data_IF_186187240944
#
_entry.id   IF_186187240944
#
_cell.length_a   1.000
_cell.length_b   1.000
_cell.length_c   1.000
_cell.angle_alpha   90.00
_cell.angle_beta   90.00
_cell.angle_gamma   90.00
#
_symmetry.space_group_name_H-M   'P 1'
#
loop_
_entity.id
_entity.type
_entity.pdbx_description
1 polymer ?
#
# COMPACT_ATOMS: atom_id res chain seq x y z
N UNK A 1 23.67 -5.94 14.30
CA UNK A 1 24.57 -4.85 13.49
C UNK A 1 24.24 -4.34 12.46
N UNK A 2 24.45 -2.74 13.45
CA UNK A 2 24.45 -1.67 12.10
C UNK A 2 25.02 -1.40 10.72
N UNK A 3 24.30 -1.93 9.69
CA UNK A 3 25.15 -1.63 7.80
C UNK A 3 25.43 -0.39 8.31
N UNK A 4 26.73 0.49 8.20
CA UNK A 4 27.06 1.32 7.57
C UNK A 4 27.24 1.63 6.32
N UNK A 5 25.96 1.99 5.92
CA UNK A 5 25.58 1.74 4.37
C UNK A 5 26.32 3.20 4.00
N UNK A 6 27.68 2.85 3.76
CA UNK A 6 28.77 3.81 2.75
C UNK A 6 27.86 5.09 1.50
N UNK A 7 27.52 6.30 1.93
CA UNK A 7 26.72 6.42 0.13
C UNK A 7 28.10 6.67 -0.56
N UNK A 8 27.67 5.40 -1.55
CA UNK A 8 28.62 5.26 -2.81
C UNK A 8 28.17 7.03 -3.78
N UNK A 9 29.25 7.20 -4.55
CA UNK A 9 29.12 8.50 -5.37
C UNK A 9 28.81 8.40 -6.94
N UNK A 10 28.80 6.84 -6.72
CA UNK A 10 28.29 6.58 -8.49
C UNK A 10 27.93 4.90 -8.55
N UNK A 11 27.22 4.24 -9.35
CA UNK A 11 26.99 2.79 -9.46
C UNK A 11 28.50 2.02 -9.52
N UNK A 12 29.21 3.07 -10.39
CA UNK A 12 30.61 2.52 -10.59
C UNK A 12 31.12 2.25 -9.44
N UNK A 13 31.26 3.33 -8.37
CA UNK A 13 31.70 2.75 -7.45
C UNK A 13 30.89 2.16 -6.44
N UNK A 14 30.06 2.00 -6.51
CA UNK A 14 29.29 0.45 -5.79
C UNK A 14 30.22 -0.64 -6.13
N UNK A 15 30.22 -1.08 -7.46
CA UNK A 15 30.11 -2.07 -7.99
C UNK A 15 32.33 -2.42 -7.34
N UNK A 16 33.00 -1.05 -7.81
CA UNK A 16 34.75 -1.18 -7.13
C UNK A 16 34.30 -1.69 -5.47
N UNK A 17 34.09 -1.14 -4.79
CA UNK A 17 33.43 -1.51 -3.18
C UNK A 17 33.16 -2.73 -3.41
N UNK A 18 31.79 -3.39 -3.77
CA UNK A 18 31.33 -4.96 -4.09
C UNK A 18 32.67 -5.67 -3.88
N UNK A 19 33.47 -5.75 -5.76
CA UNK A 19 34.33 -6.06 -6.02
C UNK A 19 36.00 -6.27 -5.02
N UNK A 20 36.35 -5.17 -5.05
CA UNK A 20 36.89 -4.99 -3.66
C UNK A 20 37.01 -5.43 -2.12
N UNK A 21 35.68 -6.17 -1.74
CA UNK A 21 35.35 -6.46 -0.83
C UNK A 21 35.25 -5.40 0.55
N UNK A 22 35.28 -4.16 0.14
CA UNK A 22 34.99 -3.26 1.07
C UNK A 22 33.78 -2.50 1.75
N UNK A 23 33.07 -3.39 0.56
CA UNK A 23 31.24 -3.00 0.87
C UNK A 23 30.39 -4.16 1.52
N UNK A 24 29.04 -3.24 1.63
CA UNK A 24 28.02 -4.79 1.94
C UNK A 24 28.07 -5.57 0.67
N UNK A 25 27.51 -7.16 1.18
CA UNK A 25 27.25 -7.92 0.38
C UNK A 25 26.12 -7.03 -1.42
N UNK A 26 26.89 -7.73 -2.62
CA UNK A 26 25.99 -7.19 -3.32
C UNK A 26 24.42 -7.07 -3.28
N UNK A 27 23.67 -5.87 -3.78
CA UNK A 27 22.35 -5.78 -3.94
C UNK A 27 21.81 -4.97 -5.22
N UNK A 28 20.92 -5.55 -6.12
CA UNK A 28 20.25 -5.03 -7.08
C UNK A 28 20.19 -3.31 -6.55
N UNK A 29 19.24 -3.11 -5.37
CA UNK A 29 18.76 -1.74 -4.98
C UNK A 29 19.68 -0.95 -4.73
N UNK A 30 20.61 -1.29 -3.88
CA UNK A 30 21.96 -0.65 -3.65
C UNK A 30 22.48 -0.46 -4.89
N UNK A 31 22.70 -1.00 -5.48
CA UNK A 31 23.54 -0.67 -7.00
C UNK A 31 22.35 0.21 -7.81
N UNK A 32 21.26 0.04 -8.09
CA UNK A 32 20.56 1.14 -8.82
C UNK A 32 20.28 2.72 -7.86
N UNK A 33 20.16 2.52 -6.24
CA UNK A 33 19.98 3.43 -5.51
C UNK A 33 21.60 4.32 -5.58
N UNK A 34 23.02 3.98 -6.05
CA UNK A 34 23.79 4.22 -6.13
C UNK A 34 24.03 5.30 -7.39
N UNK A 35 23.21 4.84 -8.89
CA UNK A 35 23.67 5.62 -9.75
C UNK A 35 22.86 6.69 -9.52
N UNK A 36 21.89 6.88 -8.40
CA UNK A 36 21.21 8.12 -8.63
C UNK A 36 21.56 9.25 -7.30
N UNK A 37 22.80 8.82 -6.89
CA UNK A 37 23.40 9.70 -5.63
C UNK A 37 23.31 11.41 -5.63
N UNK A 38 23.63 11.31 -6.94
CA UNK A 38 23.45 13.31 -7.50
C UNK A 38 22.12 13.78 -7.47
N UNK A 39 21.37 13.19 -7.44
CA UNK A 39 20.01 13.40 -7.72
C UNK A 39 19.00 12.74 -6.39
N UNK A 40 19.05 14.06 -5.78
CA UNK A 40 18.38 13.13 -4.12
C UNK A 40 17.36 13.13 -4.03
N UNK A 41 16.45 13.85 -4.74
CA UNK A 41 14.87 13.43 -4.72
C UNK A 41 14.78 11.74 -5.68
N UNK A 42 15.33 11.83 -6.80
CA UNK A 42 15.22 10.31 -7.52
C UNK A 42 16.05 9.49 -6.43
N UNK A 43 17.17 9.46 -5.68
CA UNK A 43 17.86 8.47 -5.08
C UNK A 43 16.78 8.34 -4.18
N UNK A 44 15.94 9.44 -3.35
CA UNK A 44 15.13 8.73 -2.11
C UNK A 44 14.19 8.26 -2.81
N UNK A 45 13.39 8.68 -3.87
CA UNK A 45 12.08 7.69 -4.30
C UNK A 45 12.84 5.79 -4.64
N UNK A 46 13.76 5.44 -4.69
CA UNK A 46 14.38 4.59 -5.57
C UNK A 46 15.07 4.03 -4.60
N UNK A 47 15.37 4.42 -3.17
CA UNK A 47 15.46 3.84 -2.12
C UNK A 47 14.26 3.61 -1.59
N UNK A 48 13.17 4.31 -1.75
CA UNK A 48 11.66 3.78 -1.10
C UNK A 48 11.38 2.53 -1.74
N UNK A 49 11.61 2.68 -3.19
CA UNK A 49 10.90 2.18 -4.24
C UNK A 49 11.47 0.26 -3.63
N UNK A 50 12.78 0.42 -3.35
CA UNK A 50 13.64 -0.69 -3.07
C UNK A 50 13.23 -1.67 -1.58
N UNK A 51 13.15 -0.11 -0.85
CA UNK A 51 12.71 -0.86 0.80
C UNK A 51 11.26 -2.07 0.95
N UNK A 52 10.42 -1.09 -0.09
CA UNK A 52 9.38 -1.69 -0.51
C UNK A 52 9.60 -3.35 -0.81
N UNK A 53 10.69 -3.55 -1.41
CA UNK A 53 10.73 -4.89 -2.27
C UNK A 53 11.31 -5.96 -1.40
N UNK A 54 12.60 -5.35 -0.25
CA UNK A 54 12.81 -6.16 1.21
C UNK A 54 11.84 -6.05 2.10
N UNK A 55 11.14 -5.39 2.35
CA UNK A 55 9.79 -6.15 3.25
C UNK A 55 9.45 -6.85 2.17
N UNK A 56 9.69 -8.26 2.78
CA UNK A 56 9.33 -9.85 2.79
C UNK A 56 7.55 -9.18 3.69
N UNK A 57 6.31 -8.98 3.30
CA UNK A 57 5.12 -8.96 3.56
C UNK A 57 4.98 -10.14 4.66
N UNK A 58 4.94 -10.35 5.73
CA UNK A 58 4.95 -11.71 6.57
C UNK A 58 3.52 -11.95 6.35
N UNK A 59 3.01 -13.52 6.77
CA UNK A 59 1.86 -14.02 6.74
C UNK A 59 0.92 -12.80 7.24
N UNK A 60 1.58 -12.24 8.48
CA UNK A 60 0.28 -11.50 9.24
C UNK A 60 0.37 -10.10 8.54
N UNK A 61 1.18 -9.41 7.70
CA UNK A 61 0.22 -8.21 7.29
C UNK A 61 -0.45 -9.03 5.77
N UNK A 62 -0.33 -10.01 5.20
CA UNK A 62 -1.08 -10.68 4.61
C UNK A 62 -2.68 -10.43 4.97
N UNK A 63 -2.69 -11.61 6.39
CA UNK A 63 -3.96 -11.20 7.22
C UNK A 63 -4.64 -9.66 7.80
N UNK A 64 -3.61 -9.13 8.15
CA UNK A 64 -3.85 -7.81 8.43
C UNK A 64 -4.67 -7.23 6.89
N UNK A 65 -4.17 -7.42 5.66
CA UNK A 65 -4.37 -6.87 4.55
C UNK A 65 -5.57 -7.21 4.49
N UNK A 66 -6.46 -8.76 4.24
CA UNK A 66 -7.49 -9.36 4.26
C UNK A 66 -8.31 -8.95 5.19
N UNK A 67 -7.85 -9.14 6.32
CA UNK A 67 -9.04 -8.74 7.45
C UNK A 67 -9.52 -7.19 7.00
N UNK A 68 -8.66 -6.13 7.03
CA UNK A 68 -8.81 -4.58 6.41
C UNK A 68 -9.71 -4.53 5.15
N UNK A 69 -9.74 -5.21 4.53
CA UNK A 69 -10.33 -5.51 3.38
C UNK A 69 -11.71 -6.08 3.90
N UNK A 70 -12.18 -7.13 4.23
CA UNK A 70 -13.03 -8.13 5.09
C UNK A 70 -14.26 -6.54 5.72
N UNK A 71 -13.10 -5.99 6.54
CA UNK A 71 -13.85 -4.36 7.03
C UNK A 71 -14.31 -3.49 6.65
N UNK A 72 -14.10 -3.42 5.47
CA UNK A 72 -14.33 -2.17 4.62
C UNK A 72 -15.57 -2.61 3.75
N UNK A 73 -15.45 -3.90 3.27
CA UNK A 73 -16.98 -4.35 2.94
C UNK A 73 -18.38 -4.72 3.91
N UNK A 74 -17.53 -5.09 4.81
CA UNK A 74 -18.70 -5.66 5.95
C UNK A 74 -20.10 -4.53 6.70
N UNK A 75 -20.18 -3.00 6.18
CA UNK A 75 -21.33 -2.17 6.23
C UNK A 75 -22.35 -3.14 5.28
N UNK A 76 -21.68 -3.67 4.15
CA UNK A 76 -22.72 -4.11 3.13
C UNK A 76 -23.75 -5.51 3.48
N UNK A 77 -23.23 -6.13 4.10
CA UNK A 77 -23.74 -7.08 4.90
C UNK A 77 -24.52 -6.90 5.80
N UNK A 78 -24.53 -5.21 6.49
CA UNK A 78 -25.08 -5.03 7.59
C UNK A 78 -27.18 -4.91 7.97
N UNK A 79 -27.48 -4.58 6.84
CA UNK A 79 -29.22 -4.55 6.53
C UNK A 79 -29.77 -6.23 6.42
N UNK A 80 -28.59 -7.32 6.22
CA UNK A 80 -29.54 -8.74 5.91
C UNK A 80 -29.35 -9.02 7.36
N UNK A 81 -28.17 -8.68 7.84
CA UNK A 81 -27.78 -9.50 9.43
C UNK A 81 -28.79 -8.76 10.18
N UNK A 82 -29.44 -7.08 10.22
CA UNK A 82 -30.16 -6.87 11.26
C UNK A 82 -31.75 -7.38 10.60
N UNK A 83 -32.08 -7.74 9.80
CA UNK A 83 -33.04 -8.58 9.22
C UNK A 83 -33.21 -9.89 9.52
N UNK A 84 -32.19 -10.78 9.66
CA UNK A 84 -31.90 -12.11 9.99
C UNK A 84 -32.03 -11.99 11.71
N UNK A 85 -31.37 -10.67 12.40
CA UNK A 85 -31.27 -10.99 14.18
C UNK A 85 -32.60 -10.29 14.06
N UNK A 86 -33.72 -9.82 13.84
CA UNK A 86 -34.81 -9.88 13.72
C UNK A 86 -36.11 -10.69 13.29
N UNK A 87 -35.65 -11.76 12.51
CA UNK A 87 -36.12 -12.57 12.46
C UNK A 87 -36.19 -13.82 13.17
N UNK A 88 -34.97 -14.04 13.53
CA UNK A 88 -34.68 -15.33 14.47
C UNK A 88 -33.81 -15.16 15.88
N UNK A 89 -34.66 -14.70 16.80
CA UNK A 89 -34.88 -14.99 18.06
C UNK A 89 -33.64 -15.54 19.29
N UNK A 90 -33.69 -17.03 18.47
CA UNK A 90 -32.91 -17.93 19.02
C UNK A 90 -30.98 -17.49 18.71
N UNK A 91 -30.90 -16.72 17.44
CA UNK A 91 -29.66 -16.32 16.91
C UNK A 91 -29.38 -15.00 17.44
N UNK A 92 -30.82 -13.83 17.48
CA UNK A 92 -30.45 -12.48 17.56
C UNK A 92 -29.21 -12.01 18.26
N UNK A 93 -28.82 -13.05 19.71
CA UNK A 93 -27.58 -12.26 20.41
C UNK A 93 -26.54 -12.03 19.70
N UNK A 94 -26.22 -13.36 19.20
CA UNK A 94 -25.38 -13.71 18.38
C UNK A 94 -25.04 -12.91 17.40
N UNK A 95 -25.81 -12.49 16.56
CA UNK A 95 -26.19 -11.54 15.12
C UNK A 95 -25.55 -9.73 15.71
N UNK A 96 -26.44 -9.59 17.14
CA UNK A 96 -26.24 -7.90 17.76
C UNK A 96 -24.78 -7.63 18.06
N UNK A 97 -24.17 -8.97 18.64
CA UNK A 97 -23.10 -8.98 18.69
C UNK A 97 -21.78 -8.51 17.71
N UNK A 98 -22.41 -9.54 16.43
CA UNK A 98 -21.33 -9.27 15.06
C UNK A 98 -21.62 -7.79 14.67
N UNK A 99 -22.79 -7.72 14.71
CA UNK A 99 -23.45 -6.54 14.27
C UNK A 99 -22.79 -5.35 15.00
N UNK A 100 -22.81 -5.23 16.00
CA UNK A 100 -21.92 -4.26 16.94
C UNK A 100 -20.42 -4.26 16.52
N UNK A 101 -19.95 -5.14 16.52
CA UNK A 101 -17.97 -5.63 16.44
C UNK A 101 -18.05 -4.94 14.57
N UNK A 102 -19.05 -4.98 13.98
CA UNK A 102 -18.64 -4.75 12.71
C UNK A 102 -18.40 -2.92 12.49
N UNK A 103 -19.99 -2.48 13.54
CA UNK A 103 -19.80 -1.08 13.47
C UNK A 103 -18.76 -0.36 13.63
N UNK A 104 -18.26 -1.02 15.33
CA UNK A 104 -17.02 -0.44 16.08
C UNK A 104 -16.24 -0.80 15.15
N UNK A 105 -15.56 -1.38 14.13
CA UNK A 105 -14.26 -1.95 13.71
C UNK A 105 -14.19 -1.10 12.44
N UNK A 106 -15.75 -0.64 11.63
CA UNK A 106 -15.48 -0.01 10.49
C UNK A 106 -15.33 1.63 10.77
N UNK A 107 -15.84 2.37 12.15
CA UNK A 107 -15.61 3.56 12.61
C UNK A 107 -14.50 3.48 12.88
N UNK A 108 -13.55 2.62 13.84
CA UNK A 108 -12.19 3.02 14.04
C UNK A 108 -11.44 2.95 12.83
N UNK A 109 -11.67 2.14 11.77
CA UNK A 109 -10.98 2.39 10.90
C UNK A 109 -11.39 3.80 9.54
N UNK A 110 -12.18 4.29 9.65
CA UNK A 110 -12.59 5.45 9.04
C UNK A 110 -12.11 6.52 9.60
N UNK A 111 -11.91 6.40 11.28
CA UNK A 111 -11.21 7.18 11.99
C UNK A 111 -9.83 6.84 11.77
N UNK A 112 -9.20 6.18 11.72
CA UNK A 112 -7.84 6.10 11.43
C UNK A 112 -7.49 6.76 10.24
N UNK A 113 -8.03 6.48 8.73
CA UNK A 113 -8.23 6.76 7.28
C UNK A 113 -8.34 8.71 7.53
N UNK A 114 -9.36 9.45 8.14
CA UNK A 114 -9.50 10.34 8.66
C UNK A 114 -8.32 11.12 9.05
N UNK A 115 -7.37 10.12 10.23
CA UNK A 115 -6.88 10.86 11.03
C UNK A 115 -5.18 10.94 10.36
N UNK A 116 -5.01 9.60 9.22
CA UNK A 116 -4.14 9.60 8.47
C UNK A 116 -4.10 10.50 7.14
N UNK A 117 -4.82 11.43 6.62
CA UNK A 117 -5.31 12.23 5.68
C UNK A 117 -4.95 13.66 6.27
N UNK A 118 -5.45 13.65 7.67
CA UNK A 118 -5.14 15.24 8.28
C UNK A 118 -3.86 15.40 8.26
N UNK A 119 -3.10 14.19 8.57
CA UNK A 119 -1.71 13.97 8.90
C UNK A 119 -0.77 14.19 7.17
N UNK A 120 -1.46 14.55 6.75
CA UNK A 120 -1.02 14.38 5.07
C UNK A 120 -0.60 13.15 4.75
N UNK A 121 -1.37 12.14 5.04
CA UNK A 121 -0.95 10.82 4.16
C UNK A 121 -2.17 10.87 3.03
N UNK A 122 -2.01 9.85 2.71
CA UNK A 122 -2.53 9.33 1.61
C UNK A 122 -4.21 9.39 1.16
N UNK A 123 -4.50 9.82 0.26
CA UNK A 123 -6.11 10.49 0.23
C UNK A 123 -6.59 9.16 -0.20
N UNK A 124 -7.88 8.99 0.21
CA UNK A 124 -8.92 8.22 -0.44
C UNK A 124 -9.52 8.32 -1.57
N UNK A 125 -9.36 7.22 -2.41
CA UNK A 125 -9.79 6.59 -3.66
C UNK A 125 -10.89 7.57 -3.81
N UNK A 126 -11.28 7.53 -5.52
CA UNK A 126 -12.72 7.73 -5.83
C UNK A 126 -13.24 6.80 -5.51
N UNK A 127 -12.67 5.39 -6.18
CA UNK A 127 -13.33 4.41 -5.73
C UNK A 127 -14.22 4.20 -4.12
N UNK A 128 -12.78 4.66 -3.53
CA UNK A 128 -13.45 4.24 -1.90
C UNK A 128 -14.90 5.55 -1.43
N UNK A 129 -14.77 6.41 -1.88
CA UNK A 129 -15.85 7.48 -2.14
C UNK A 129 -17.09 7.18 -2.33
N UNK A 130 -16.93 6.12 -3.54
CA UNK A 130 -18.70 5.40 -4.47
C UNK A 130 -18.72 4.63 -3.32
N UNK A 131 -18.11 3.82 -2.70
CA UNK A 131 -18.21 2.37 -1.93
C UNK A 131 -18.84 2.99 -0.36
N UNK A 132 -17.93 4.45 0.14
CA UNK A 132 -18.70 4.84 1.10
C UNK A 132 -19.98 5.63 1.15
N UNK A 133 -20.22 6.19 -0.09
CA UNK A 133 -21.86 6.15 -0.43
C UNK A 133 -22.76 5.06 -0.16
N UNK A 134 -22.29 3.86 -0.84
CA UNK A 134 -23.73 2.47 -0.43
C UNK A 134 -23.22 2.02 0.60
N UNK A 135 -22.02 2.35 1.63
CA UNK A 135 -22.18 1.82 3.26
C UNK A 135 -22.91 2.97 3.72
N UNK A 136 -22.88 4.12 3.65
CA UNK A 136 -23.97 5.55 3.87
C UNK A 136 -25.69 4.71 3.91
N UNK A 137 -25.74 4.55 2.66
CA UNK A 137 -27.11 4.00 2.09
C UNK A 137 -27.67 3.02 3.15
N UNK A 138 -26.73 1.91 3.37
CA UNK A 138 -26.52 0.92 3.57
C UNK A 138 -27.13 0.73 5.40
N UNK A 139 -26.06 1.67 6.00
CA UNK A 139 -26.19 1.69 7.26
C UNK A 139 -27.30 2.16 7.82
N UNK A 140 -27.86 3.73 6.85
CA UNK A 140 -28.74 3.98 7.00
C UNK A 140 -30.43 3.42 7.16
N UNK A 141 -30.73 2.50 5.91
CA UNK A 141 -31.22 1.23 6.09
C UNK A 141 -31.14 0.71 7.31
N UNK A 142 -30.55 -0.41 7.34
CA UNK A 142 -30.14 -0.85 8.60
C UNK A 142 -30.47 -0.13 9.53
N UNK A 143 -30.41 1.24 10.21
CA UNK A 143 -31.04 1.98 10.89
C UNK A 143 -32.47 1.93 11.30
N UNK A 144 -32.49 2.66 10.00
CA UNK A 144 -34.37 2.55 10.50
C UNK A 144 -34.81 0.87 10.56
N UNK A 145 -34.46 -0.37 10.36
CA UNK A 145 -35.06 -1.40 10.46
C UNK A 145 -34.41 -1.93 12.06
N UNK A 146 -33.59 -1.46 12.48
CA UNK A 146 -33.66 -1.39 14.26
C UNK A 146 -34.52 -0.11 14.72
N UNK A 147 -34.80 0.80 14.56
CA UNK A 147 -35.78 2.00 14.70
C UNK A 147 -36.83 1.48 15.12
N UNK A 148 -37.75 0.74 13.41
CA UNK A 148 -39.22 0.40 13.80
C UNK A 148 -39.32 -1.00 14.59
N UNK A 149 -37.77 -1.93 14.54
CA UNK A 149 -38.20 -2.78 15.36
C UNK A 149 -38.69 -2.92 16.55
N UNK A 150 -37.44 -1.74 17.81
CA UNK A 150 -37.39 -0.99 18.72
C UNK A 150 -38.89 -0.29 19.11
N UNK A 151 -39.36 0.42 18.28
CA UNK A 151 -40.49 0.97 18.48
C UNK A 151 -41.82 -0.25 18.71
N UNK A 152 -41.48 -1.39 18.01
CA UNK A 152 -42.59 -2.72 17.74
C UNK A 152 -42.22 -3.66 19.77
N UNK A 153 -41.23 -3.64 19.95
CA UNK A 153 -40.30 -4.39 20.95
C UNK A 153 -39.20 -3.45 21.32
N UNK A 154 -40.10 -2.95 22.29
CA UNK A 154 -38.75 -1.91 23.21
C UNK A 154 -37.35 -2.73 23.88
N UNK A 155 -36.69 -2.70 23.32
CA UNK A 155 -35.40 -2.94 23.61
C UNK A 155 -34.29 -1.79 24.08
N UNK A 156 -33.64 -1.81 25.16
CA UNK A 156 -32.32 -1.07 24.43
C UNK A 156 -31.29 -1.39 23.93
N UNK A 157 -31.08 -2.67 23.61
CA UNK A 157 -30.28 -3.30 22.38
C UNK A 157 -30.47 -2.89 21.18
N UNK A 158 -31.57 -2.57 21.21
CA UNK A 158 -32.38 -2.43 19.13
C UNK A 158 -31.98 -0.93 18.99
N UNK A 159 -31.99 0.31 20.18
CA UNK A 159 -31.41 1.45 20.00
C UNK A 159 -30.34 1.25 20.27
N UNK A 160 -29.46 1.05 20.92
CA UNK A 160 -28.21 0.73 20.42
C UNK A 160 -27.31 0.67 19.15
N UNK A 161 -28.65 -0.53 18.74
CA UNK A 161 -27.53 -1.13 17.35
C UNK A 161 -27.96 0.13 16.69
N UNK A 162 -29.31 0.50 16.18
CA UNK A 162 -29.48 1.75 15.57
C UNK A 162 -28.74 2.74 15.71
N UNK A 163 -28.33 3.51 16.88
CA UNK A 163 -27.13 4.49 17.05
C UNK A 163 -25.94 4.33 16.17
N UNK A 164 -25.68 2.80 16.44
CA UNK A 164 -24.17 2.19 15.56
C UNK A 164 -24.51 2.29 14.59
N UNK A 165 -25.07 2.04 13.74
CA UNK A 165 -25.80 2.24 12.25
C UNK A 165 -25.58 3.89 11.69
N UNK A 166 -26.31 3.88 12.90
CA UNK A 166 -26.55 6.06 12.30
C UNK A 166 -24.99 6.42 12.17
N UNK A 167 -24.61 5.69 13.34
CA UNK A 167 -22.56 6.59 13.49
C UNK A 167 -21.99 5.99 11.97
N UNK A 168 -22.61 4.93 11.88
CA UNK A 168 -21.39 3.90 10.49
C UNK A 168 -21.61 5.52 9.49
N UNK A 169 -22.76 4.89 9.40
CA UNK A 169 -23.38 6.51 8.28
C UNK A 169 -22.94 7.72 8.53
N UNK A 170 -23.25 8.04 9.44
CA UNK A 170 -22.46 9.83 9.39
C UNK A 170 -20.93 9.37 9.41
N UNK A 171 -20.10 8.62 9.61
CA UNK A 171 -18.76 8.50 9.42
C UNK A 171 -18.37 8.30 8.40
N UNK A 172 -19.06 7.58 7.20
CA UNK A 172 -18.88 7.92 5.52
C UNK A 172 -19.74 8.68 4.92
N UNK A 173 -20.18 9.62 5.57
CA UNK A 173 -20.53 10.30 4.82
C UNK A 173 -19.74 12.04 5.06
N UNK A 174 -19.08 11.64 6.21
CA UNK A 174 -17.81 12.77 7.14
C UNK A 174 -16.28 11.97 5.94
N UNK A 175 -16.19 11.34 5.68
CA UNK A 175 -15.16 10.58 5.10
C UNK A 175 -15.22 10.92 3.79
N UNK A 176 -16.31 10.31 2.71
CA UNK A 176 -16.64 11.49 1.61
C UNK A 176 -16.27 12.79 1.57
N UNK A 177 -17.20 13.66 2.54
CA UNK A 177 -16.86 15.33 2.46
C UNK A 177 -15.27 15.45 2.54
N UNK A 178 -14.40 14.72 3.84
CA UNK A 178 -13.30 15.17 3.82
C UNK A 178 -12.28 14.31 2.51
N UNK A 179 -13.00 13.32 1.62
CA UNK A 179 -11.94 13.16 0.32
C UNK A 179 -12.51 14.08 -0.47
N UNK A 180 -13.37 14.39 -0.88
CA UNK A 180 -13.86 15.76 -1.86
C UNK A 180 -13.70 16.70 -1.20
N UNK A 181 -13.10 17.18 0.06
CA UNK A 181 -12.17 18.72 -0.17
C UNK A 181 -10.35 18.30 0.00
N UNK A 182 -10.12 17.14 0.28
CA UNK A 182 -8.85 16.89 -0.05
C UNK A 182 -8.45 16.89 -1.69
N UNK A 183 -9.75 16.79 -2.61
CA UNK A 183 -9.54 16.72 -4.04
C UNK A 183 -9.07 18.06 -4.30
N UNK A 184 -10.22 18.89 -3.98
CA UNK A 184 -10.08 20.11 -4.12
C UNK A 184 -8.92 20.96 -3.83
N UNK A 185 -7.55 20.20 -3.16
CA UNK A 185 -6.22 20.72 -2.54
C UNK A 185 -5.45 20.03 -2.70
N UNK A 186 -5.64 19.15 -3.91
CA UNK A 186 -4.48 18.57 -4.94
C UNK A 186 -3.24 17.45 -4.28
N UNK A 187 -4.23 16.95 -3.14
CA UNK A 187 -3.66 15.60 -2.08
C UNK A 187 -3.62 14.47 -3.16
N UNK A 188 -2.53 13.70 -3.17
CA UNK A 188 -2.67 12.72 -4.04
C UNK A 188 -3.54 11.92 -3.44
N UNK A 189 -4.78 11.49 -4.98
CA UNK A 189 -5.41 10.49 -4.51
C UNK A 189 -5.28 8.81 -4.00
N UNK A 190 -3.89 8.17 -4.32
CA UNK A 190 -3.31 7.12 -3.59
C UNK A 190 -1.54 7.58 -3.50
N UNK A 191 -1.50 6.33 -2.55
CA UNK A 191 -0.53 6.17 -2.62
C UNK A 191 0.23 5.48 -3.74
N UNK A 192 0.71 6.50 -4.96
CA UNK A 192 1.77 5.91 -6.04
C UNK A 192 2.33 4.75 -5.40
N UNK A 193 2.94 3.48 -6.27
CA UNK A 193 3.21 3.04 -5.44
C UNK A 193 4.93 3.56 -5.90
N UNK A 194 5.54 3.52 -4.60
CA UNK A 194 6.73 4.50 -4.87
C UNK A 194 7.73 4.03 -6.25
N UNK A 195 7.60 3.14 -7.26
CA UNK A 195 7.68 2.61 -8.80
C UNK A 195 7.25 3.67 -9.26
N UNK A 196 6.08 3.93 -9.28
CA UNK A 196 5.34 5.09 -9.93
C UNK A 196 5.91 6.55 -10.06
N UNK A 197 6.27 7.15 -8.84
CA UNK A 197 7.64 8.14 -8.27
C UNK A 197 8.63 7.96 -9.23
N UNK A 198 8.95 6.60 -9.00
CA UNK A 198 10.47 6.77 -10.13
C UNK A 198 10.03 6.89 -11.02
N UNK A 199 8.99 6.02 -11.71
CA UNK A 199 9.12 6.33 -13.33
C UNK A 199 8.63 7.92 -13.58
N UNK A 200 7.95 8.45 -13.23
CA UNK A 200 7.45 9.88 -12.82
C UNK A 200 9.01 10.92 -13.20
N UNK A 201 9.92 10.47 -11.82
CA UNK A 201 10.69 11.46 -11.69
C UNK A 201 11.97 11.04 -13.41
N UNK A 202 12.06 9.90 -13.20
CA UNK A 202 12.84 9.53 -14.45
C UNK A 202 12.50 9.89 -15.44
N UNK A 203 11.00 10.10 -16.13
CA UNK A 203 10.50 10.66 -17.29
C UNK A 203 10.81 12.05 -17.13
N UNK A 204 10.73 12.62 -16.51
CA UNK A 204 11.50 14.05 -16.26
C UNK A 204 12.72 14.36 -16.34
N UNK A 205 13.55 13.33 -16.21
CA UNK A 205 15.62 13.56 -16.50
C UNK A 205 15.43 14.03 -17.86
N UNK A 206 16.14 14.90 -18.18
CA UNK A 206 16.72 15.27 -19.61
C UNK A 206 17.63 14.04 -20.17
N UNK A 207 17.71 14.26 -21.94
CA UNK A 207 18.35 13.16 -22.27
C UNK A 207 19.89 13.05 -21.94
N UNK A 208 20.56 14.11 -21.62
CA UNK A 208 22.39 13.82 -21.19
C UNK A 208 22.06 13.51 -19.68
N UNK A 209 21.41 13.62 -19.06
CA UNK A 209 21.48 13.70 -17.41
C UNK A 209 20.93 11.62 -17.61
N UNK A 210 19.93 11.12 -18.31
CA UNK A 210 19.68 10.27 -18.35
C UNK A 210 20.61 9.29 -19.49
N UNK A 211 21.62 9.34 -20.43
CA UNK A 211 22.86 9.05 -20.96
C UNK A 211 23.68 8.56 -19.89
N UNK A 212 23.68 9.58 -19.10
CA UNK A 212 25.24 9.67 -18.38
C UNK A 212 24.86 8.73 -16.97
N UNK A 213 23.48 8.53 -16.55
CA UNK A 213 23.31 7.30 -15.31
C UNK A 213 22.93 5.87 -16.53
N UNK A 214 22.73 5.89 -17.35
CA UNK A 214 23.11 4.14 -17.92
C UNK A 214 24.30 3.94 -18.33
N UNK A 215 25.04 4.92 -18.63
CA UNK A 215 26.72 4.82 -18.92
C UNK A 215 27.10 4.06 -17.90
N UNK A 216 26.93 5.06 -16.67
CA UNK A 216 27.34 4.88 -14.86
C UNK A 216 26.90 3.37 -15.09
N UNK A 217 25.87 2.87 -14.61
CA UNK A 217 25.12 2.18 -14.56
C UNK A 217 25.46 1.01 -15.38
N UNK A 218 25.86 1.00 -16.65
CA UNK A 218 26.54 0.05 -17.96
C UNK A 218 27.71 -0.57 -17.09
N UNK A 219 29.01 0.54 -16.94
CA UNK A 219 30.18 0.28 -16.52
C UNK A 219 30.35 -0.38 -15.28
N UNK A 220 29.05 -0.55 -14.31
CA UNK A 220 29.18 -0.48 -13.21
C UNK A 220 28.27 -2.74 -13.73
N UNK A 221 28.07 -2.64 -14.08
CA UNK A 221 27.38 -3.74 -14.63
C UNK A 221 28.87 -4.60 -14.96
N UNK A 222 29.05 -4.40 -16.03
CA UNK A 222 30.69 -4.72 -16.57
C UNK A 222 31.51 -5.34 -15.35
N UNK A 223 31.84 -4.42 -14.46
CA UNK A 223 32.66 -4.59 -13.73
C UNK A 223 32.25 -5.77 -12.61
N UNK A 224 31.10 -5.60 -12.50
CA UNK A 224 30.13 -7.15 -11.34
C UNK A 224 30.77 -8.61 -12.20
N UNK A 225 29.98 -8.48 -13.48
CA UNK A 225 30.15 -9.26 -14.36
C UNK A 225 32.05 -9.83 -14.61
N UNK A 226 32.91 -9.04 -14.96
CA UNK A 226 34.09 -9.16 -15.30
C UNK A 226 34.60 -10.04 -13.86
N UNK A 227 34.51 -9.45 -12.34
CA UNK A 227 34.66 -10.01 -11.48
C UNK A 227 33.96 -11.34 -10.90
N UNK A 228 32.62 -11.68 -12.10
CA UNK A 228 31.87 -12.90 -11.60
C UNK A 228 31.08 -12.51 -9.92
N UNK A 229 30.58 -11.34 -10.09
CA UNK A 229 29.85 -11.24 -8.96
C UNK A 229 28.09 -11.53 -9.40
N UNK A 230 28.15 -11.73 -10.95
CA UNK A 230 26.75 -11.18 -11.23
C UNK A 230 26.90 -12.66 -12.59
N UNK A 231 25.75 -13.44 -12.84
CA UNK A 231 26.24 -14.30 -13.92
C UNK A 231 25.83 -13.71 -15.26
N UNK A 232 25.96 -14.49 -16.03
CA UNK A 232 26.28 -13.62 -17.71
C UNK A 232 25.06 -13.22 -18.05
N UNK A 233 23.57 -14.48 -17.64
CA UNK A 233 22.06 -14.12 -17.87
C UNK A 233 21.80 -13.04 -16.89
N UNK A 234 22.69 -12.88 -15.97
CA UNK A 234 21.93 -11.45 -14.84
C UNK A 234 22.20 -10.09 -16.02
N UNK A 235 23.90 -10.48 -15.91
CA UNK A 235 23.75 -9.18 -16.85
C UNK A 235 23.28 -8.76 -17.93
N UNK A 236 23.01 -9.92 -18.90
CA UNK A 236 21.89 -9.44 -20.07
C UNK A 236 20.61 -8.99 -19.62
N UNK A 237 20.00 -9.23 -18.89
CA UNK A 237 18.77 -8.92 -18.29
C UNK A 237 18.81 -7.47 -17.20
N UNK A 238 19.58 -7.43 -16.60
CA UNK A 238 19.75 -5.80 -16.26
C UNK A 238 20.39 -4.90 -17.11
N UNK A 239 20.70 -5.14 -18.16
CA UNK A 239 21.26 -4.28 -19.51
C UNK A 239 20.10 -4.12 -20.30
N UNK A 240 18.80 -5.09 -20.24
CA UNK A 240 17.55 -4.99 -20.76
C UNK A 240 16.85 -3.60 -19.66
N UNK A 241 16.92 -3.76 -18.27
CA UNK A 241 16.01 -3.10 -17.61
C UNK A 241 16.25 -1.55 -17.82
N UNK A 242 14.68 -1.40 -17.57
CA UNK A 242 14.35 0.14 -17.68
C UNK A 242 15.37 1.08 -16.82
N UNK A 243 15.83 2.39 -16.79
CA UNK A 243 15.87 2.99 -15.74
C UNK A 243 15.15 3.56 -14.39
N UNK A 244 15.66 2.83 -12.96
CA UNK A 244 14.57 2.97 -12.02
C UNK A 244 13.85 1.93 -11.77
N UNK A 245 13.93 0.47 -12.70
CA UNK A 245 13.28 -0.84 -12.41
C UNK A 245 14.24 -1.84 -12.11
N UNK A 246 15.59 -1.94 -12.31
CA UNK A 246 16.56 -2.72 -12.15
C UNK A 246 16.15 -3.61 -11.00
N UNK A 247 16.16 -2.87 -10.09
CA UNK A 247 16.15 -3.88 -8.64
C UNK A 247 14.82 -4.87 -8.90
N UNK A 248 14.03 -4.33 -9.13
CA UNK A 248 12.28 -4.99 -8.98
C UNK A 248 12.27 -5.96 -10.38
N UNK A 249 12.69 -6.01 -11.85
CA UNK A 249 12.80 -6.42 -12.74
C UNK A 249 13.55 -7.82 -12.05
N UNK A 250 14.96 -7.89 -11.30
CA UNK A 250 15.69 -9.00 -10.98
C UNK A 250 15.11 -10.19 -9.89
N UNK A 251 14.38 -9.13 -8.78
CA UNK A 251 13.86 -9.35 -8.04
C UNK A 251 12.32 -10.02 -8.11
N UNK A 252 11.72 -10.24 -9.22
CA UNK A 252 10.66 -10.75 -10.10
C UNK A 252 11.14 -12.17 -10.51
N UNK A 253 12.50 -11.76 -11.36
CA UNK A 253 12.54 -12.97 -11.73
C UNK A 253 13.63 -14.39 -10.97
N UNK A 254 14.01 -13.68 -9.57
CA UNK A 254 14.30 -14.81 -8.29
C UNK A 254 13.47 -15.37 -8.15
N UNK A 255 12.32 -14.71 -8.07
CA UNK A 255 11.08 -15.05 -7.15
C UNK A 255 9.96 -15.77 -8.06
N UNK A 256 10.78 -16.06 -9.43
CA UNK A 256 9.46 -17.01 -10.41
C UNK A 256 9.56 -18.12 -10.40
N UNK A 257 8.99 -18.90 -10.01
CA UNK A 257 8.62 -20.33 -9.58
C UNK A 257 9.77 -21.09 -11.42
N UNK A 258 9.66 -20.46 -12.53
CA UNK A 258 10.14 -21.08 -13.29
C UNK A 258 12.13 -21.51 -13.27
N UNK A 259 12.60 -20.36 -12.33
CA UNK A 259 14.28 -20.62 -12.14
C UNK A 259 13.88 -21.44 -10.73
N UNK A 260 13.17 -21.60 -9.86
CA UNK A 260 13.34 -22.92 -9.26
C UNK A 260 13.44 -24.25 -9.31
N UNK A 261 12.53 -24.57 -10.68
CA UNK A 261 12.97 -26.38 -11.28
C UNK A 261 14.05 -26.52 -11.77
N UNK A 262 14.83 -25.54 -12.01
CA UNK A 262 16.00 -25.40 -12.68
C UNK A 262 17.47 -25.46 -11.92
#
# INVERSE_FOLDING_TARGET
MAHTSGSFPSAAAYADGVVGGTGAPFSWSDLESSAFTRLPELHKAVKAAGADLDHTKTRRDHALSAGWLVLLFAPLALPLLAILAVRHEDSAVLLHVAIALICAGHIALRAMEWRRTRSGGTRATDQEAVLASFETVFAAVSAGIYAVAAGVTPSPGLWLLCAGQAAVAAMCVVSIRVTRKAAGRGVPTSQRPAFEDVLALVSALDDNERTALLADLHLALERLADAGVITPAQYDEAHRAPLGSLARRLWALERSPARQTR
#
